data_IF_545668104000
#
_entry.id   IF_545668104000
#
_cell.length_a   1.000
_cell.length_b   1.000
_cell.length_c   1.000
_cell.angle_alpha   90.00
_cell.angle_beta   90.00
_cell.angle_gamma   90.00
#
_symmetry.space_group_name_H-M   'P 1'
#
loop_
_entity.id
_entity.type
_entity.pdbx_description
1 polymer ?
#
# COMPACT_ATOMS: atom_id res chain seq x y z
N UNK A 1 -33.85 12.51 -8.62
CA UNK A 1 -33.18 11.75 -9.38
C UNK A 1 -32.12 11.94 -10.50
N UNK A 2 -33.20 13.14 -11.45
CA UNK A 2 -32.13 13.20 -12.80
C UNK A 2 -31.57 14.80 -12.49
N UNK A 3 -32.05 15.86 -11.46
CA UNK A 3 -31.26 16.82 -11.42
C UNK A 3 -30.09 16.45 -10.13
N UNK A 4 -30.23 15.58 -10.04
CA UNK A 4 -29.16 15.20 -8.52
C UNK A 4 -27.68 14.78 -9.60
N UNK A 5 -28.00 13.56 -10.77
CA UNK A 5 -26.78 13.20 -11.57
C UNK A 5 -26.32 14.68 -12.56
N UNK A 6 -27.24 15.41 -13.32
CA UNK A 6 -26.55 16.58 -13.91
C UNK A 6 -25.85 17.86 -12.72
N UNK A 7 -25.66 17.32 -11.67
CA UNK A 7 -25.63 18.22 -10.60
C UNK A 7 -23.58 18.11 -10.17
N UNK A 8 -23.96 16.62 -10.42
CA UNK A 8 -22.71 15.91 -9.79
C UNK A 8 -21.80 15.29 -11.28
N UNK A 9 -22.16 15.67 -12.57
CA UNK A 9 -21.74 15.71 -13.73
C UNK A 9 -20.86 17.05 -14.07
N UNK A 10 -21.95 18.10 -13.39
CA UNK A 10 -20.87 19.54 -13.03
C UNK A 10 -19.67 19.66 -12.37
N UNK A 11 -20.01 19.09 -10.97
CA UNK A 11 -19.22 19.27 -9.86
C UNK A 11 -17.99 18.44 -10.57
N UNK A 12 -17.87 17.26 -11.19
CA UNK A 12 -17.14 16.60 -11.78
C UNK A 12 -16.07 16.70 -12.79
N UNK A 13 -16.97 17.51 -13.86
CA UNK A 13 -16.55 18.04 -14.62
C UNK A 13 -15.45 19.55 -14.04
N UNK A 14 -16.08 20.25 -13.09
CA UNK A 14 -15.35 21.66 -12.69
C UNK A 14 -14.17 20.87 -11.89
N UNK A 15 -14.33 20.11 -11.57
CA UNK A 15 -12.94 19.42 -10.56
C UNK A 15 -11.96 18.61 -11.78
N UNK A 16 -12.09 18.18 -12.50
CA UNK A 16 -11.83 18.07 -13.48
C UNK A 16 -10.76 19.04 -14.71
N UNK A 17 -11.39 20.22 -14.92
CA UNK A 17 -10.82 21.16 -15.48
C UNK A 17 -10.30 21.98 -15.01
N UNK A 18 -10.07 22.62 -14.27
CA UNK A 18 -9.60 23.76 -13.19
C UNK A 18 -8.02 23.92 -13.89
N UNK A 19 -7.72 22.25 -13.70
CA UNK A 19 -6.07 22.22 -13.81
C UNK A 19 -6.04 21.94 -15.04
N UNK A 20 -5.12 22.84 -15.77
CA UNK A 20 -4.99 22.80 -16.75
C UNK A 20 -3.94 21.70 -17.42
N UNK A 21 -3.26 20.54 -16.76
CA UNK A 21 -2.56 20.06 -16.54
C UNK A 21 -3.35 18.80 -16.58
N UNK A 22 -3.91 17.84 -17.39
CA UNK A 22 -4.77 17.16 -17.33
C UNK A 22 -4.01 15.66 -17.25
N UNK A 23 -3.18 15.51 -18.09
CA UNK A 23 -2.05 13.93 -18.40
C UNK A 23 -1.72 13.77 -16.85
N UNK A 24 -0.86 14.93 -16.78
CA UNK A 24 0.31 14.76 -15.19
C UNK A 24 -0.79 14.59 -13.90
N UNK A 25 -1.99 15.28 -13.88
CA UNK A 25 -3.03 15.55 -12.78
C UNK A 25 -3.44 14.00 -12.34
N UNK A 26 -4.07 13.46 -13.80
CA UNK A 26 -4.79 12.47 -13.87
C UNK A 26 -3.86 10.82 -13.46
N UNK A 27 -2.23 11.04 -14.11
CA UNK A 27 -1.48 9.96 -13.77
C UNK A 27 -0.79 10.15 -12.04
N UNK A 28 -0.65 11.42 -11.80
CA UNK A 28 -0.41 11.44 -10.29
C UNK A 28 -1.77 10.92 -9.42
N UNK A 29 -3.19 11.22 -9.91
CA UNK A 29 -3.83 10.80 -8.82
C UNK A 29 -4.15 9.34 -8.90
N UNK A 30 -3.69 8.83 -9.91
CA UNK A 30 -3.75 7.49 -10.35
C UNK A 30 -2.54 6.87 -9.13
N UNK A 31 -1.86 7.35 -9.59
CA UNK A 31 -0.25 6.89 -8.83
C UNK A 31 -0.35 7.65 -7.05
N UNK A 32 -1.02 8.45 -6.71
CA UNK A 32 -1.20 8.54 -5.25
C UNK A 32 -2.21 7.57 -5.13
N UNK A 33 -3.06 6.92 -5.14
CA UNK A 33 -4.18 6.10 -5.02
C UNK A 33 -3.51 4.97 -5.28
N UNK A 34 -2.78 4.37 -5.93
CA UNK A 34 -2.02 3.06 -6.48
C UNK A 34 -0.92 3.23 -5.24
N UNK A 35 -0.62 3.90 -4.56
CA UNK A 35 0.44 4.56 -3.17
C UNK A 35 -0.26 4.30 -1.90
N UNK A 36 -1.56 4.46 -2.08
CA UNK A 36 -2.58 4.49 -1.10
C UNK A 36 -2.98 3.02 -0.78
N UNK A 37 -3.44 2.14 -1.33
CA UNK A 37 -3.66 1.06 -1.69
C UNK A 37 -3.02 0.02 -1.23
N UNK A 38 -1.46 0.19 -1.73
CA UNK A 38 -0.31 -0.70 -1.24
C UNK A 38 0.29 -0.26 -0.04
N UNK A 39 -0.25 1.22 0.60
CA UNK A 39 0.56 1.58 1.99
C UNK A 39 0.22 0.47 2.81
N UNK A 40 0.93 0.03 3.63
CA UNK A 40 0.76 -1.17 4.62
C UNK A 40 0.36 0.32 6.02
N UNK A 41 -0.76 0.41 7.02
CA UNK A 41 -0.89 0.58 7.77
C UNK A 41 -0.62 0.15 9.21
N UNK A 42 -0.28 -0.98 9.43
CA UNK A 42 -0.50 -1.65 10.70
C UNK A 42 -0.05 -3.17 10.21
N UNK A 43 1.10 -4.09 10.88
CA UNK A 43 1.65 -4.80 10.91
C UNK A 43 1.36 -5.68 12.22
N UNK A 44 1.62 -7.53 12.51
CA UNK A 44 1.18 -7.88 13.49
C UNK A 44 3.07 -8.69 13.81
N UNK A 45 3.60 -8.80 15.13
CA UNK A 45 4.80 -9.33 15.44
C UNK A 45 4.22 -10.31 15.40
N UNK A 46 5.88 -11.26 15.69
CA UNK A 46 5.97 -12.46 16.32
C UNK A 46 5.19 -12.48 17.80
N UNK A 47 5.25 -11.37 18.73
CA UNK A 47 4.80 -11.78 19.54
C UNK A 47 3.16 -11.42 19.97
N UNK A 48 2.59 -11.51 18.60
CA UNK A 48 0.87 -11.04 18.45
C UNK A 48 0.87 -9.86 18.85
N UNK A 49 1.36 -9.08 18.88
CA UNK A 49 1.06 -7.17 19.34
C UNK A 49 1.16 -6.59 17.59
N UNK A 50 0.11 -5.67 17.61
CA UNK A 50 -0.23 -5.11 16.42
C UNK A 50 0.88 -3.81 16.85
N UNK A 51 1.09 -3.72 15.43
CA UNK A 51 1.96 -1.99 15.49
C UNK A 51 1.45 -1.39 14.35
N UNK A 52 1.15 0.19 14.50
CA UNK A 52 0.99 1.12 13.59
C UNK A 52 1.80 2.23 13.25
N UNK A 53 3.18 2.09 14.24
CA UNK A 53 3.75 3.19 13.78
C UNK A 53 4.80 2.57 12.50
N UNK A 54 5.25 3.95 11.58
CA UNK A 54 6.12 3.45 10.65
C UNK A 54 7.48 2.80 10.71
N UNK A 55 8.38 3.24 11.47
CA UNK A 55 9.49 3.08 12.16
C UNK A 55 9.24 1.17 12.62
N UNK A 56 8.58 1.09 13.63
CA UNK A 56 8.19 -0.57 14.09
C UNK A 56 7.72 -0.94 12.71
N UNK A 57 7.00 -0.73 11.65
CA UNK A 57 6.43 -1.14 10.69
C UNK A 57 7.70 -1.49 9.66
N UNK A 58 8.51 -0.92 9.87
CA UNK A 58 9.60 -1.03 8.80
C UNK A 58 10.99 -1.95 9.19
N UNK A 59 11.41 -2.10 10.73
CA UNK A 59 11.52 -2.44 11.24
C UNK A 59 11.24 -4.34 10.71
N UNK A 60 10.11 -4.27 11.63
CA UNK A 60 9.54 -6.10 11.81
C UNK A 60 9.99 -6.54 10.54
N UNK A 61 9.32 -5.58 9.23
CA UNK A 61 9.54 -5.81 7.85
C UNK A 61 10.60 -6.48 7.36
N UNK A 62 11.66 -5.48 7.88
CA UNK A 62 13.51 -6.23 7.83
C UNK A 62 13.80 -7.46 7.82
N UNK A 63 13.42 -7.42 9.43
CA UNK A 63 14.14 -8.33 10.56
C UNK A 63 13.28 -9.66 9.84
N UNK A 64 11.91 -9.51 9.49
CA UNK A 64 11.36 -11.36 8.75
C UNK A 64 12.03 -11.25 7.51
N UNK A 65 12.10 -10.39 6.35
CA UNK A 65 13.06 -10.75 4.99
C UNK A 65 14.15 -11.11 5.37
N UNK A 66 14.96 -10.39 5.89
CA UNK A 66 16.43 -10.76 6.18
C UNK A 66 16.62 -12.20 7.09
N UNK A 67 15.73 -12.16 7.92
CA UNK A 67 15.74 -13.99 8.00
C UNK A 67 15.67 -15.08 7.49
N UNK A 68 14.07 -14.62 6.43
CA UNK A 68 13.83 -15.24 5.50
C UNK A 68 14.72 -16.04 4.24
N UNK A 69 15.72 -14.96 4.29
CA UNK A 69 16.38 -14.44 2.76
C UNK A 69 18.11 -15.00 3.36
N UNK A 70 18.26 -14.66 4.68
CA UNK A 70 19.77 -15.13 5.42
C UNK A 70 19.85 -16.70 5.36
N UNK A 71 18.75 -17.26 5.60
CA UNK A 71 18.42 -18.84 5.88
C UNK A 71 18.51 -19.57 4.40
N UNK A 72 19.83 -20.30 4.15
CA UNK A 72 20.38 -20.77 2.62
C UNK A 72 19.03 -21.97 2.83
N UNK A 73 18.34 -22.28 1.77
CA UNK A 73 17.04 -23.08 1.66
C UNK A 73 17.78 -24.67 1.79
N UNK A 74 18.84 -24.67 1.34
CA UNK A 74 19.63 -26.34 1.73
C UNK A 74 19.36 -26.51 3.19
N UNK A 75 19.03 -25.73 4.04
CA UNK A 75 19.17 -25.68 5.67
C UNK A 75 18.18 -26.29 6.37
N UNK A 76 17.00 -26.20 5.17
CA UNK A 76 15.29 -26.64 6.10
C UNK A 76 15.41 -27.83 5.30
N UNK A 77 15.80 -28.41 4.40
CA UNK A 77 15.58 -29.96 4.05
C UNK A 77 16.14 -31.09 5.14
N UNK A 78 16.97 -30.55 5.59
CA UNK A 78 18.12 -31.86 6.63
C UNK A 78 17.32 -31.71 8.05
N UNK A 79 16.20 -30.81 8.33
CA UNK A 79 15.69 -30.62 9.55
C UNK A 79 14.47 -31.93 9.57
N UNK A 80 13.82 -32.02 8.61
CA UNK A 80 13.19 -32.98 8.41
C UNK A 80 12.79 -34.50 8.82
N UNK A 81 14.32 -34.72 8.64
CA UNK A 81 14.79 -36.57 8.24
C UNK A 81 15.62 -37.34 9.35
N UNK A 82 15.14 -36.44 10.88
CA UNK A 82 15.45 -36.73 12.10
C UNK A 82 14.67 -37.29 13.35
#
# INVERSE_FOLDING_TARGET
MAQDSKKALLWTRQMFYEKSNKADSLLANRLKKKRQRNRITSINTPDGQTQNLPEQIAETFTQFYTSLYDHDPQSRHDAQDR
#
